data_IF_231064445690
#
_entry.id   IF_231064445690
#
_cell.length_a   1.000
_cell.length_b   1.000
_cell.length_c   1.000
_cell.angle_alpha   90.00
_cell.angle_beta   90.00
_cell.angle_gamma   90.00
#
_symmetry.space_group_name_H-M   'P 1'
#
loop_
_entity.id
_entity.type
_entity.pdbx_description
1 polymer ?
#
# COMPACT_ATOMS: atom_id res chain seq x y z
N UNK A 1 23.61 20.73 -12.42
CA UNK A 1 21.74 20.01 -12.16
C UNK A 1 22.10 18.92 -12.94
N UNK A 2 22.62 17.98 -13.91
CA UNK A 2 22.47 16.58 -14.13
C UNK A 2 23.55 15.62 -13.12
N UNK A 3 24.09 16.13 -12.83
CA UNK A 3 25.05 15.25 -12.23
C UNK A 3 24.64 15.01 -10.75
N UNK A 4 23.93 16.09 -10.51
CA UNK A 4 23.04 16.09 -9.07
C UNK A 4 21.69 14.97 -8.78
N UNK A 5 21.25 15.22 -10.08
CA UNK A 5 19.87 14.06 -10.41
C UNK A 5 20.49 12.55 -10.49
N UNK A 6 21.45 12.45 -11.40
CA UNK A 6 21.72 11.21 -11.72
C UNK A 6 22.28 10.32 -10.11
N UNK A 7 22.99 11.35 -9.32
CA UNK A 7 23.60 11.00 -7.89
C UNK A 7 22.20 10.42 -6.97
N UNK A 8 20.86 11.27 -7.56
CA UNK A 8 20.27 10.83 -6.09
C UNK A 8 19.36 9.87 -6.85
N UNK A 9 19.14 9.46 -8.21
CA UNK A 9 19.09 8.53 -8.60
C UNK A 9 19.58 6.92 -8.03
N UNK A 10 21.13 7.24 -8.54
CA UNK A 10 21.74 6.03 -6.90
C UNK A 10 21.38 6.12 -6.02
N UNK A 11 21.38 6.93 -5.28
CA UNK A 11 21.14 6.61 -3.99
C UNK A 11 19.73 6.32 -3.62
N UNK A 12 18.34 5.86 -4.43
CA UNK A 12 17.37 5.22 -4.30
C UNK A 12 17.72 3.50 -4.62
N UNK A 13 18.49 3.76 -5.72
CA UNK A 13 18.77 2.31 -5.97
C UNK A 13 19.40 1.91 -4.84
N UNK A 14 20.89 2.41 -4.41
CA UNK A 14 21.22 1.80 -3.20
C UNK A 14 20.46 1.42 -1.64
N UNK A 15 19.18 2.65 -1.45
CA UNK A 15 18.63 2.08 -0.65
C UNK A 15 17.83 1.23 -0.32
N UNK A 16 17.26 0.77 -1.72
CA UNK A 16 16.56 -0.24 -2.08
C UNK A 16 17.10 -1.72 -1.99
N UNK A 17 18.39 -1.78 -2.65
CA UNK A 17 19.25 -2.62 -2.80
C UNK A 17 19.76 -2.87 -0.92
N UNK A 18 19.78 -1.90 -0.07
CA UNK A 18 20.06 -2.25 1.18
C UNK A 18 19.09 -2.45 1.74
N UNK A 19 18.28 -2.13 1.32
CA UNK A 19 16.88 -2.51 2.22
C UNK A 19 16.49 -4.28 2.04
N UNK A 20 16.53 -4.34 0.81
CA UNK A 20 16.30 -5.54 0.63
C UNK A 20 17.61 -6.58 1.97
N UNK A 21 18.65 -6.41 1.81
CA UNK A 21 19.79 -6.97 2.96
C UNK A 21 19.45 -6.66 3.85
N UNK A 22 19.04 -5.69 4.21
CA UNK A 22 18.46 -5.16 5.81
C UNK A 22 16.95 -6.89 5.95
N UNK A 23 16.51 -7.12 5.73
CA UNK A 23 15.22 -7.94 5.60
C UNK A 23 15.38 -9.44 5.41
N UNK A 24 16.30 -9.45 4.58
CA UNK A 24 17.20 -10.72 4.87
C UNK A 24 18.06 -10.91 5.93
N UNK A 25 18.20 -10.13 7.05
CA UNK A 25 19.48 -10.50 8.15
C UNK A 25 18.81 -10.56 9.19
N UNK A 26 17.63 -9.22 9.53
CA UNK A 26 17.03 -9.05 10.72
C UNK A 26 16.13 -9.42 10.45
N UNK A 27 14.87 -9.65 11.62
CA UNK A 27 13.47 -9.97 12.48
C UNK A 27 12.80 -8.75 11.70
N UNK A 28 11.46 -9.20 11.14
CA UNK A 28 10.68 -8.48 10.43
C UNK A 28 10.27 -7.00 10.80
N UNK A 29 10.37 -7.04 11.93
CA UNK A 29 9.87 -5.65 12.87
C UNK A 29 11.05 -5.06 13.19
N UNK A 30 12.11 -5.33 13.44
CA UNK A 30 13.23 -4.63 13.22
C UNK A 30 13.72 -4.19 11.78
N UNK A 31 13.86 -5.31 10.77
CA UNK A 31 14.09 -4.85 9.58
C UNK A 31 13.31 -3.53 9.02
N UNK A 32 11.96 -3.19 9.19
CA UNK A 32 10.49 -2.54 9.08
C UNK A 32 11.04 -1.22 9.68
N UNK A 33 11.36 -1.44 10.81
CA UNK A 33 12.06 0.35 11.38
C UNK A 33 13.04 0.98 11.47
N UNK A 34 14.37 -0.46 10.59
CA UNK A 34 15.22 -0.07 10.12
C UNK A 34 14.75 1.27 8.85
N UNK A 35 14.52 0.57 7.76
CA UNK A 35 14.31 0.89 6.18
C UNK A 35 13.63 2.11 6.35
N UNK A 36 12.93 2.23 7.61
CA UNK A 36 11.97 3.20 7.10
C UNK A 36 12.68 4.71 8.00
N UNK A 37 13.17 4.43 8.89
CA UNK A 37 14.49 5.57 9.00
C UNK A 37 15.08 5.61 8.52
N UNK A 38 15.90 4.95 7.95
CA UNK A 38 16.99 5.45 6.89
C UNK A 38 15.96 5.85 5.47
N UNK A 39 15.15 5.70 5.23
CA UNK A 39 14.24 6.59 4.06
C UNK A 39 14.26 7.77 4.53
N UNK A 40 13.80 7.91 5.36
CA UNK A 40 13.00 9.56 5.80
C UNK A 40 14.25 10.06 6.17
N UNK A 41 15.72 9.66 6.93
CA UNK A 41 16.69 10.61 6.95
C UNK A 41 17.29 10.81 5.45
N UNK A 42 17.47 10.13 4.49
CA UNK A 42 17.60 10.29 3.23
C UNK A 42 16.72 11.56 2.23
N UNK A 43 15.73 10.88 2.91
CA UNK A 43 14.46 12.42 2.54
C UNK A 43 14.48 13.70 2.67
N UNK A 44 14.86 13.62 4.08
CA UNK A 44 15.24 14.64 4.84
C UNK A 44 16.42 15.40 4.71
N UNK A 45 17.51 14.78 4.31
CA UNK A 45 18.81 14.98 3.94
C UNK A 45 19.05 15.46 2.45
N UNK A 46 18.47 15.32 1.67
CA UNK A 46 17.96 15.28 0.23
C UNK A 46 17.47 16.71 0.43
N UNK A 47 16.36 16.74 0.67
CA UNK A 47 15.73 18.14 0.83
C UNK A 47 16.43 19.46 1.93
N UNK A 48 16.84 19.33 2.38
CA UNK A 48 17.55 20.28 3.46
C UNK A 48 18.67 20.52 2.22
N UNK A 49 18.96 20.30 2.03
CA UNK A 49 20.85 20.23 1.28
C UNK A 49 20.24 21.34 -0.10
N UNK A 50 19.46 21.03 -0.86
CA UNK A 50 19.53 21.07 -2.09
C UNK A 50 17.95 21.60 -2.46
N UNK A 51 17.06 21.77 -1.32
CA UNK A 51 15.57 22.59 -1.77
C UNK A 51 14.88 22.39 -2.52
N UNK A 52 15.06 21.40 -3.32
CA UNK A 52 15.13 20.53 -4.85
C UNK A 52 13.85 19.58 -4.58
N UNK A 53 12.45 19.89 -4.48
CA UNK A 53 11.83 18.81 -4.91
C UNK A 53 11.92 17.63 -5.95
N UNK A 54 12.87 17.68 -7.03
CA UNK A 54 13.13 17.09 -7.92
C UNK A 54 13.93 15.82 -7.82
N UNK A 55 14.69 16.25 -6.80
CA UNK A 55 15.88 15.50 -6.75
C UNK A 55 15.37 14.17 -5.82
N UNK A 56 14.59 14.83 -4.96
CA UNK A 56 13.44 13.97 -4.34
C UNK A 56 12.61 12.88 -4.44
N UNK A 57 12.10 13.22 -6.11
CA UNK A 57 11.68 12.58 -6.62
C UNK A 57 12.18 11.81 -7.33
N UNK A 58 13.16 11.89 -8.12
CA UNK A 58 14.32 11.31 -8.53
C UNK A 58 14.64 10.06 -7.79
N UNK A 59 15.34 10.56 -6.69
CA UNK A 59 15.75 9.36 -5.22
C UNK A 59 14.68 8.72 -5.60
N UNK A 60 13.19 8.74 -5.21
CA UNK A 60 11.90 8.04 -5.26
C UNK A 60 11.96 7.01 -6.10
N UNK A 61 11.30 7.77 -7.23
CA UNK A 61 11.21 7.16 -8.88
C UNK A 61 12.47 5.94 -9.07
N UNK A 62 13.97 5.93 -8.32
CA UNK A 62 14.87 5.18 -8.97
C UNK A 62 14.46 4.09 -7.81
N UNK A 63 13.99 4.70 -6.23
CA UNK A 63 13.59 3.50 -5.34
C UNK A 63 12.49 2.71 -6.53
N UNK A 64 11.51 3.35 -6.51
CA UNK A 64 10.70 2.41 -6.93
C UNK A 64 10.71 1.79 -8.16
N UNK A 65 11.51 2.03 -9.18
CA UNK A 65 11.96 1.12 -9.89
C UNK A 65 12.77 -0.33 -10.24
N UNK A 66 13.36 0.15 -8.64
CA UNK A 66 14.39 -1.11 -8.65
C UNK A 66 12.90 -2.18 -7.91
N UNK A 67 12.26 -1.32 -7.15
CA UNK A 67 11.22 -2.46 -6.65
C UNK A 67 10.60 -3.32 -7.60
N UNK A 68 9.74 -2.52 -9.03
CA UNK A 68 9.04 -2.57 -9.96
C UNK A 68 10.06 -3.64 -10.54
N UNK A 69 11.03 -3.87 -11.02
CA UNK A 69 11.65 -4.86 -11.68
C UNK A 69 11.84 -6.15 -10.67
N UNK A 70 11.73 -5.87 -9.45
CA UNK A 70 11.87 -7.71 -8.38
C UNK A 70 10.51 -7.86 -8.30
N UNK A 71 9.24 -7.13 -8.39
CA UNK A 71 8.08 -7.32 -8.72
C UNK A 71 7.78 -8.38 -9.74
N UNK A 72 7.87 -7.59 -11.20
CA UNK A 72 7.89 -8.17 -12.23
C UNK A 72 8.70 -9.57 -12.18
N UNK A 73 9.30 -9.32 -12.00
CA UNK A 73 10.28 -10.54 -11.65
C UNK A 73 9.56 -11.87 -11.44
N UNK A 74 9.12 -11.61 -9.92
CA UNK A 74 8.17 -12.77 -9.24
C UNK A 74 6.82 -12.50 -10.07
N UNK A 75 5.86 -11.53 -10.74
CA UNK A 75 5.13 -11.93 -11.15
C UNK A 75 5.07 -12.73 -12.58
N UNK A 76 6.38 -12.80 -13.14
CA UNK A 76 6.87 -13.64 -13.91
C UNK A 76 7.00 -15.07 -14.10
N UNK A 77 7.77 -15.34 -12.62
CA UNK A 77 8.42 -16.61 -12.25
C UNK A 77 7.35 -17.30 -11.48
N UNK A 78 6.44 -18.21 -11.67
CA UNK A 78 5.42 -18.87 -10.70
C UNK A 78 6.07 -19.11 -9.33
N UNK A 79 7.23 -20.03 -9.51
CA UNK A 79 8.17 -20.55 -8.09
C UNK A 79 8.79 -19.43 -7.04
N UNK A 80 8.96 -18.34 -8.22
CA UNK A 80 9.44 -17.03 -6.45
C UNK A 80 8.05 -16.81 -5.69
N UNK A 81 8.35 -16.88 -4.47
CA UNK A 81 7.46 -15.96 -4.04
C UNK A 81 7.45 -14.47 -3.58
N UNK A 82 6.82 -13.90 -3.51
CA UNK A 82 6.75 -12.74 -2.79
C UNK A 82 6.68 -12.63 -1.52
N UNK A 83 7.51 -12.06 -0.65
CA UNK A 83 7.27 -12.69 1.14
C UNK A 83 6.39 -11.48 1.73
N UNK A 84 6.30 -11.30 3.21
CA UNK A 84 5.86 -10.16 3.42
C UNK A 84 6.81 -8.78 3.77
N UNK A 85 8.39 -9.90 3.82
CA UNK A 85 9.39 -8.69 3.80
C UNK A 85 9.18 -7.87 2.21
N UNK A 86 9.29 -8.61 1.12
CA UNK A 86 9.54 -7.29 0.12
C UNK A 86 7.87 -6.75 0.16
N UNK A 87 6.82 -6.82 1.06
CA UNK A 87 5.60 -6.15 1.01
C UNK A 87 5.97 -4.89 1.66
N UNK A 88 6.74 -5.31 3.00
CA UNK A 88 6.82 -4.15 3.81
C UNK A 88 8.24 -3.18 3.71
N UNK A 89 8.83 -3.49 2.83
CA UNK A 89 9.96 -2.68 2.26
C UNK A 89 9.42 -2.06 1.04
N UNK A 90 8.31 -2.12 0.18
CA UNK A 90 7.67 -1.69 -0.49
C UNK A 90 7.14 0.27 0.78
N UNK A 91 6.45 -0.25 1.94
CA UNK A 91 5.59 0.17 2.59
C UNK A 91 6.39 1.71 3.36
N UNK A 92 7.25 0.53 3.62
CA UNK A 92 8.35 1.56 4.82
C UNK A 92 9.25 2.58 3.61
N UNK A 93 9.74 1.81 2.47
CA UNK A 93 10.52 3.08 1.58
C UNK A 93 9.20 4.07 0.94
N UNK A 94 7.97 3.34 0.57
CA UNK A 94 7.10 4.60 -0.09
C UNK A 94 6.80 5.23 1.53
N UNK A 95 6.63 5.02 2.44
CA UNK A 95 6.44 5.99 3.42
C UNK A 95 7.09 7.30 4.18
N UNK A 96 8.39 6.23 4.18
CA UNK A 96 10.28 6.93 4.63
C UNK A 96 10.01 8.43 4.07
N UNK A 97 10.21 8.32 2.59
CA UNK A 97 10.50 9.26 1.65
C UNK A 97 9.72 10.68 1.57
N UNK A 98 8.34 10.39 1.77
CA UNK A 98 7.33 10.90 1.90
C UNK A 98 6.87 12.00 2.94
N UNK A 99 7.05 11.43 4.19
CA UNK A 99 7.25 11.63 5.54
C UNK A 99 7.85 13.70 5.38
N UNK A 100 9.31 13.99 4.87
CA UNK A 100 10.03 14.87 4.56
C UNK A 100 9.14 16.02 3.87
N UNK A 101 8.51 15.52 2.79
CA UNK A 101 8.04 16.63 1.38
C UNK A 101 6.62 17.04 1.56
N UNK A 102 5.88 16.01 3.05
CA UNK A 102 4.78 16.32 3.60
C UNK A 102 4.99 17.21 4.66
N UNK A 103 5.27 17.03 5.64
CA UNK A 103 6.44 18.24 6.01
C UNK A 103 6.34 19.57 5.30
N UNK A 104 7.69 19.45 4.63
CA UNK A 104 7.52 20.34 3.61
C UNK A 104 6.56 21.16 2.98
N UNK A 105 5.46 20.40 2.60
CA UNK A 105 4.58 21.38 2.08
C UNK A 105 3.71 22.11 3.38
N UNK A 106 3.35 21.66 4.32
CA UNK A 106 2.76 22.19 6.11
C UNK A 106 3.62 23.56 6.11
N UNK A 107 5.34 23.33 5.64
CA UNK A 107 5.36 24.87 5.84
C UNK A 107 5.76 25.60 5.06
N UNK A 108 6.07 25.31 3.55
CA UNK A 108 6.19 26.23 2.72
C UNK A 108 4.61 26.19 1.88
N UNK A 109 4.17 27.16 2.10
CA UNK A 109 2.28 27.07 1.15
C UNK A 109 2.87 27.51 -0.41
N UNK A 110 3.38 27.33 -1.33
CA UNK A 110 3.47 26.85 -2.19
C UNK A 110 2.76 25.98 -2.92
N UNK A 111 2.07 26.29 -3.62
CA UNK A 111 1.18 25.09 -4.10
C UNK A 111 1.61 24.37 -5.58
N UNK A 112 2.14 24.75 -6.56
CA UNK A 112 1.99 24.64 -7.75
C UNK A 112 3.13 23.37 -8.11
N UNK A 113 4.56 23.38 -7.47
CA UNK A 113 5.47 22.15 -7.45
C UNK A 113 5.12 21.11 -7.06
N UNK A 114 4.63 21.04 -5.98
CA UNK A 114 3.87 20.22 -5.30
C UNK A 114 2.95 18.96 -5.85
N UNK A 115 1.85 20.03 -6.57
CA UNK A 115 0.75 19.18 -7.19
C UNK A 115 1.44 18.27 -8.09
N UNK A 116 2.03 18.32 -8.99
CA UNK A 116 2.43 17.45 -10.08
C UNK A 116 3.41 15.79 -9.15
N UNK A 117 4.11 16.31 -8.37
CA UNK A 117 4.81 15.81 -7.15
C UNK A 117 4.10 14.41 -6.76
N UNK A 118 2.61 15.23 -5.92
CA UNK A 118 1.47 14.34 -5.62
C UNK A 118 0.94 13.41 -6.42
N UNK A 119 0.89 13.94 -7.80
CA UNK A 119 0.31 13.07 -8.75
C UNK A 119 0.90 11.49 -9.13
N UNK A 120 2.42 12.14 -9.21
CA UNK A 120 3.20 10.75 -9.80
C UNK A 120 3.20 9.89 -8.89
N UNK A 121 3.18 10.69 -7.49
CA UNK A 121 3.35 9.75 -5.76
C UNK A 121 1.89 8.67 -5.74
N UNK A 122 1.04 9.55 -5.97
CA UNK A 122 -0.53 8.76 -5.88
C UNK A 122 -0.40 7.62 -7.47
N UNK A 123 -0.29 7.77 -8.39
CA UNK A 123 0.09 7.11 -9.73
C UNK A 123 0.95 5.84 -8.56
N UNK A 124 2.21 6.20 -8.40
CA UNK A 124 3.19 5.08 -7.84
C UNK A 124 2.00 3.64 -6.61
N UNK A 125 1.99 5.01 -6.08
CA UNK A 125 1.30 4.24 -4.68
C UNK A 125 -0.05 3.50 -5.11
N UNK A 126 -1.19 3.78 -6.05
CA UNK A 126 -1.81 3.18 -6.64
C UNK A 126 -1.37 1.93 -7.61
N UNK A 127 -0.41 2.29 -8.36
CA UNK A 127 0.20 0.85 -9.23
C UNK A 127 0.37 -0.33 -8.42
N UNK A 128 1.52 -0.01 -7.70
CA UNK A 128 2.00 -0.57 -6.49
C UNK A 128 1.30 -1.12 -5.50
N UNK A 129 0.07 -0.93 -5.20
CA UNK A 129 -0.79 -1.32 -4.23
C UNK A 129 -2.01 -2.06 -5.04
N UNK A 130 -1.73 -1.61 -6.29
CA UNK A 130 -2.92 -2.67 -6.86
C UNK A 130 -2.08 -4.14 -7.13
N UNK A 131 -0.46 -3.90 -7.53
CA UNK A 131 -0.05 -5.36 -7.92
C UNK A 131 0.44 -5.90 -6.26
N UNK A 132 0.45 -5.37 -5.27
CA UNK A 132 0.58 -5.86 -3.45
C UNK A 132 -0.90 -6.37 -3.75
N UNK A 133 -1.97 -5.62 -3.81
CA UNK A 133 -3.31 -6.53 -3.53
C UNK A 133 -3.57 -7.41 -4.73
N UNK A 134 -3.42 -7.74 -6.07
CA UNK A 134 -3.53 -8.57 -6.89
C UNK A 134 -2.37 -10.05 -6.34
N UNK A 135 -0.83 -9.82 -5.83
CA UNK A 135 -0.38 -10.60 -5.40
C UNK A 135 -1.06 -11.47 -3.92
N UNK A 136 -1.12 -10.45 -3.27
CA UNK A 136 -1.98 -10.89 -1.59
C UNK A 136 -3.33 -12.08 -2.10
N UNK A 137 -4.28 -11.30 -2.61
CA UNK A 137 -5.24 -11.83 -3.27
C UNK A 137 -5.02 -12.92 -4.36
N UNK A 138 -4.32 -13.17 -5.39
CA UNK A 138 -4.65 -14.22 -5.93
C UNK A 138 -2.73 -15.44 -6.23
N UNK A 139 -2.03 -15.09 -5.44
CA UNK A 139 -1.12 -16.13 -5.16
C UNK A 139 -0.80 -16.35 -3.66
N UNK A 140 -0.46 -15.48 -2.70
CA UNK A 140 -0.60 -16.25 -1.33
C UNK A 140 -1.46 -16.86 -0.94
N UNK A 141 -3.05 -16.68 -1.79
CA UNK A 141 -3.82 -17.90 -0.95
C UNK A 141 -3.56 -19.14 -1.92
N UNK A 142 -2.98 -19.00 -3.25
CA UNK A 142 -2.52 -20.10 -3.46
C UNK A 142 -1.60 -20.74 -2.61
N UNK A 143 -0.72 -20.94 -1.87
CA UNK A 143 0.20 -21.11 -0.98
C UNK A 143 -0.15 -21.33 0.12
N UNK A 144 -1.09 -20.56 0.87
CA UNK A 144 -0.96 -20.78 2.35
C UNK A 144 -2.62 -22.15 2.11
N UNK A 145 -3.30 -22.39 1.40
CA UNK A 145 -4.08 -23.52 0.66
C UNK A 145 -2.77 -24.71 0.18
N UNK A 146 -2.06 -25.51 0.91
CA UNK A 146 -2.03 -26.60 0.53
C UNK A 146 -2.95 -27.35 -0.13
N UNK A 147 -3.03 -28.22 -1.25
CA UNK A 147 -4.03 -28.72 -2.16
C UNK A 147 -4.46 -30.02 -1.68
N UNK A 148 -3.55 -31.04 -0.67
CA UNK A 148 -3.26 -31.82 0.10
C UNK A 148 -4.47 -32.02 1.25
N UNK A 149 -4.92 -30.43 2.26
CA UNK A 149 -5.51 -30.01 2.96
C UNK A 149 -6.94 -29.71 2.95
N UNK A 150 -7.07 -28.94 1.78
CA UNK A 150 -8.43 -28.28 1.49
C UNK A 150 -9.37 -28.71 0.19
N UNK A 151 -10.13 -28.76 -0.03
CA UNK A 151 -10.95 -28.38 -1.22
C UNK A 151 -11.33 -26.80 -1.99
N UNK A 152 -10.16 -26.98 -2.61
CA UNK A 152 -10.37 -25.40 -3.43
C UNK A 152 -11.68 -24.97 -3.80
N UNK A 153 -12.45 -25.75 -4.07
CA UNK A 153 -14.16 -25.69 -4.11
C UNK A 153 -14.94 -25.69 -3.26
N UNK A 154 -14.47 -25.30 -1.93
CA UNK A 154 -14.80 -24.98 -0.58
C UNK A 154 -15.71 -23.87 -0.73
N UNK A 155 -17.01 -23.36 -0.39
CA UNK A 155 -17.40 -22.54 0.13
C UNK A 155 -17.80 -21.87 1.52
N UNK A 156 -17.50 -21.06 2.17
CA UNK A 156 -17.76 -21.09 3.65
C UNK A 156 -19.29 -19.84 3.81
N UNK A 157 -19.93 -20.39 3.14
CA UNK A 157 -21.27 -18.97 3.55
C UNK A 157 -21.80 -19.14 5.27
N UNK A 158 -20.68 -19.27 5.87
CA UNK A 158 -21.44 -19.25 7.68
C UNK A 158 -20.76 -17.85 8.04
N UNK A 159 -21.51 -17.03 8.19
CA UNK A 159 -20.98 -15.74 8.89
C UNK A 159 -20.16 -16.42 10.28
N UNK A 160 -19.03 -15.55 10.57
CA UNK A 160 -18.21 -15.25 11.95
C UNK A 160 -17.24 -17.03 12.21
N UNK A 161 -17.42 -17.87 10.75
CA UNK A 161 -17.22 -19.22 11.03
C UNK A 161 -15.44 -18.75 10.99
N UNK A 162 -14.94 -18.27 10.55
CA UNK A 162 -13.65 -18.19 10.47
C UNK A 162 -13.01 -16.97 11.03
N UNK A 163 -13.83 -16.02 11.34
CA UNK A 163 -13.25 -14.76 12.42
C UNK A 163 -13.43 -15.45 13.91
N UNK A 164 -14.67 -16.37 14.64
CA UNK A 164 -14.20 -16.40 15.32
C UNK A 164 -13.43 -18.15 15.90
N UNK A 165 -12.81 -18.43 14.80
CA UNK A 165 -12.47 -19.64 14.73
C UNK A 165 -10.82 -20.01 14.86
N UNK A 166 -10.14 -20.87 14.58
CA UNK A 166 -8.58 -20.65 14.47
C UNK A 166 -7.82 -19.56 13.68
N UNK A 167 -8.16 -18.74 12.91
CA UNK A 167 -7.23 -18.07 12.54
C UNK A 167 -6.79 -17.48 13.18
N UNK A 168 -5.67 -16.00 13.17
CA UNK A 168 -4.69 -15.55 13.48
C UNK A 168 -5.36 -14.31 13.28
N UNK A 169 -5.24 -13.40 14.55
CA UNK A 169 -5.59 -11.92 14.35
C UNK A 169 -4.73 -10.92 13.25
N UNK A 170 -3.66 -11.47 13.52
CA UNK A 170 -2.91 -10.72 12.11
C UNK A 170 -3.52 -11.12 10.72
N UNK A 171 -4.21 -12.23 10.83
CA UNK A 171 -4.54 -12.52 9.63
C UNK A 171 -6.32 -11.59 8.88
N UNK A 172 -7.16 -11.43 10.07
CA UNK A 172 -8.22 -11.41 10.33
C UNK A 172 -8.05 -9.53 10.45
N UNK A 173 -6.78 -8.77 10.50
CA UNK A 173 -6.47 -7.64 10.80
C UNK A 173 -5.39 -6.72 9.44
N UNK A 174 -4.93 -8.35 8.79
CA UNK A 174 -4.53 -8.00 7.44
C UNK A 174 -5.63 -8.09 6.26
N UNK A 175 -6.92 -8.12 6.59
CA UNK A 175 -7.59 -8.63 5.43
C UNK A 175 -8.22 -6.98 5.30
N UNK A 176 -8.46 -6.25 6.81
CA UNK A 176 -9.35 -5.08 6.92
C UNK A 176 -8.12 -4.12 6.60
N UNK A 177 -6.89 -4.55 6.76
CA UNK A 177 -5.81 -3.35 6.71
C UNK A 177 -5.48 -2.78 5.32
N UNK A 178 -5.69 -4.45 4.60
CA UNK A 178 -5.20 -4.08 2.92
C UNK A 178 -6.52 -3.53 1.95
N UNK A 179 -7.81 -3.46 2.78
CA UNK A 179 -8.99 -2.91 2.04
C UNK A 179 -9.01 -1.15 2.48
N UNK A 180 -8.52 -0.68 3.70
CA UNK A 180 -8.38 0.80 4.12
C UNK A 180 -8.33 2.14 2.39
N UNK A 181 -7.13 1.45 1.91
CA UNK A 181 -6.69 2.19 0.47
C UNK A 181 -7.94 2.37 -0.58
N UNK A 182 -8.54 1.10 -0.68
CA UNK A 182 -9.92 1.22 -1.83
C UNK A 182 -11.04 2.31 -0.95
N UNK A 183 -10.43 1.98 0.04
CA UNK A 183 -12.24 3.25 1.15
C UNK A 183 -11.68 4.38 0.62
N UNK A 184 -10.32 5.06 1.02
CA UNK A 184 -9.91 5.96 0.49
C UNK A 184 -10.13 6.81 -0.65
N UNK A 185 -9.72 5.82 -1.67
CA UNK A 185 -9.83 6.21 -3.30
C UNK A 185 -11.39 6.55 -3.17
N UNK A 186 -12.06 5.71 -3.32
CA UNK A 186 -13.97 5.53 -3.26
C UNK A 186 -14.34 6.99 -2.86
N UNK A 187 -13.72 7.35 -1.26
CA UNK A 187 -14.59 8.36 -1.09
C UNK A 187 -13.89 9.87 -2.15
N UNK A 188 -13.25 9.17 -2.17
CA UNK A 188 -12.06 10.97 -3.38
C UNK A 188 -12.88 10.81 -4.32
N UNK A 189 -12.79 9.38 -5.26
CA UNK A 189 -13.89 9.52 -6.64
C UNK A 189 -15.08 9.81 -6.56
N UNK A 190 -15.68 8.84 -5.64
CA UNK A 190 -17.34 8.91 -5.61
C UNK A 190 -17.87 9.82 -4.34
N UNK A 191 -18.45 11.02 -5.23
CA UNK A 191 -18.87 12.00 -3.95
C UNK A 191 -20.36 11.42 -3.76
N UNK A 192 -21.23 10.44 -4.43
CA UNK A 192 -22.51 10.32 -4.19
C UNK A 192 -22.27 8.70 -2.47
N UNK A 193 -22.88 9.37 -1.82
CA UNK A 193 -22.39 8.60 -0.44
C UNK A 193 -23.13 6.47 -0.75
N UNK A 194 -24.49 7.03 -1.49
CA UNK A 194 -24.88 6.04 -2.00
C UNK A 194 -24.14 4.76 -2.50
N UNK A 195 -23.92 5.49 -3.96
CA UNK A 195 -23.29 4.45 -4.92
C UNK A 195 -22.03 4.30 -3.96
N UNK A 196 -21.43 4.81 -3.48
CA UNK A 196 -19.89 4.49 -2.38
C UNK A 196 -20.12 3.28 -1.38
N UNK A 197 -20.96 3.40 -0.81
CA UNK A 197 -22.15 2.40 0.41
C UNK A 197 -22.04 0.90 -0.94
N UNK A 198 -22.71 1.08 -2.07
CA UNK A 198 -23.29 -0.21 -3.04
C UNK A 198 -21.33 -0.66 -2.99
N UNK A 199 -20.42 -0.01 -3.50
CA UNK A 199 -19.31 -0.15 -4.18
C UNK A 199 -18.40 -0.83 -2.86
N UNK A 200 -18.66 -0.17 -1.51
CA UNK A 200 -17.45 -0.96 -0.81
C UNK A 200 -18.19 -2.72 -0.16
N UNK A 201 -19.57 -3.03 -0.56
CA UNK A 201 -19.94 -4.11 -0.83
C UNK A 201 -19.38 -5.09 -1.95
N UNK A 202 -19.64 -4.31 -3.23
CA UNK A 202 -19.69 -4.88 -4.49
C UNK A 202 -17.94 -5.51 -4.73
N UNK A 203 -16.99 -4.27 -4.00
CA UNK A 203 -15.72 -4.63 -4.23
C UNK A 203 -15.31 -6.06 -4.11
N UNK A 204 -15.36 -6.34 -2.94
CA UNK A 204 -15.45 -7.65 -2.13
C UNK A 204 -16.06 -8.85 -2.74
N UNK A 205 -17.33 -8.74 -3.21
CA UNK A 205 -17.97 -9.46 -3.67
C UNK A 205 -17.33 -10.06 -4.64
N UNK A 206 -17.16 -9.00 -5.99
CA UNK A 206 -16.38 -9.21 -7.55
C UNK A 206 -15.00 -9.94 -6.98
N UNK A 207 -14.19 -9.70 -6.08
CA UNK A 207 -12.56 -10.28 -5.64
C UNK A 207 -13.43 -11.57 -5.44
N UNK A 208 -14.06 -11.95 -4.22
CA UNK A 208 -13.91 -13.30 -3.81
C UNK A 208 -14.18 -14.03 -4.46
N UNK A 209 -15.53 -13.55 -5.65
CA UNK A 209 -15.87 -14.47 -6.79
C UNK A 209 -14.61 -14.70 -8.00
N UNK A 210 -13.89 -13.76 -7.89
CA UNK A 210 -12.67 -13.92 -8.97
C UNK A 210 -12.08 -14.93 -8.30
N UNK A 211 -11.49 -14.79 -7.11
CA UNK A 211 -10.57 -15.68 -6.16
C UNK A 211 -11.62 -17.30 -6.69
N UNK A 212 -12.40 -17.57 -6.31
CA UNK A 212 -13.15 -18.59 -6.38
C UNK A 212 -13.28 -19.54 -8.31
N UNK A 213 -12.94 -18.22 -9.02
CA UNK A 213 -12.84 -18.59 -10.10
C UNK A 213 -11.66 -19.08 -10.84
N UNK A 214 -10.63 -17.64 -10.18
CA UNK A 214 -9.45 -18.21 -10.69
C UNK A 214 -8.63 -19.53 -9.47
N UNK A 215 -9.47 -20.15 -8.72
CA UNK A 215 -9.02 -21.02 -8.03
C UNK A 215 -7.63 -20.91 -7.31
N UNK A 216 -7.38 -19.46 -6.99
CA UNK A 216 -6.75 -18.35 -5.82
C UNK A 216 -6.77 -18.63 -4.21
N UNK A 217 -8.31 -19.15 -3.64
CA UNK A 217 -8.29 -18.96 -2.45
C UNK A 217 -10.13 -20.19 -2.34
N UNK A 218 -10.40 -20.08 -1.01
CA UNK A 218 -11.69 -20.07 -0.54
C UNK A 218 -12.43 -19.41 -0.57
N UNK A 219 -13.64 -19.20 -1.08
CA UNK A 219 -14.51 -18.01 -0.89
C UNK A 219 -15.18 -18.33 0.49
N UNK A 220 -15.02 -17.04 1.12
CA UNK A 220 -15.30 -17.08 2.51
C UNK A 220 -15.75 -15.80 2.80
N UNK A 221 -17.33 -15.88 3.53
CA UNK A 221 -18.51 -14.40 3.78
C UNK A 221 -17.67 -13.92 4.78
N UNK A 222 -17.05 -14.14 5.80
CA UNK A 222 -15.91 -13.82 6.48
C UNK A 222 -15.23 -12.85 6.15
N UNK A 223 -14.19 -13.25 5.04
CA UNK A 223 -13.57 -11.99 4.41
C UNK A 223 -13.89 -11.07 3.36
N UNK A 224 -14.88 -11.07 3.10
CA UNK A 224 -16.27 -9.75 2.16
C UNK A 224 -16.16 -9.16 3.26
N UNK A 225 -17.14 -9.75 4.65
CA UNK A 225 -17.22 -8.86 6.36
C UNK A 225 -15.68 -8.18 6.23
N UNK A 226 -14.96 -8.59 6.51
CA UNK A 226 -13.43 -7.83 6.63
C UNK A 226 -12.87 -6.65 5.73
N UNK A 227 -13.14 -7.08 4.82
CA UNK A 227 -12.77 -6.01 3.31
C UNK A 227 -13.80 -4.74 3.15
N UNK A 228 -14.77 -5.25 3.49
CA UNK A 228 -15.99 -3.93 3.55
C UNK A 228 -15.61 -3.57 4.63
N UNK A 229 -15.21 -4.19 5.82
CA UNK A 229 -15.19 -3.12 7.23
C UNK A 229 -13.82 -2.40 6.53
N UNK A 230 -13.13 -2.42 6.04
CA UNK A 230 -11.43 -2.05 5.56
C UNK A 230 -12.30 -0.79 5.06
N UNK A 231 -13.02 -1.26 3.50
CA UNK A 231 -13.17 0.23 3.11
C UNK A 231 -13.95 1.22 3.12
N UNK A 232 -14.54 0.78 4.44
CA UNK A 232 -15.65 1.36 5.45
C UNK A 232 -15.02 2.28 6.14
N UNK A 233 -13.80 1.89 7.00
CA UNK A 233 -12.70 2.74 7.70
C UNK A 233 -12.22 3.88 6.38
N UNK A 234 -11.31 3.22 5.69
CA UNK A 234 -10.96 4.11 4.65
C UNK A 234 -12.08 5.22 4.29
N UNK A 235 -12.93 4.70 3.59
CA UNK A 235 -14.24 5.74 3.84
C UNK A 235 -14.45 7.02 4.92
N UNK A 236 -14.60 6.39 6.12
CA UNK A 236 -14.97 7.05 7.47
C UNK A 236 -13.47 8.46 7.52
N UNK A 237 -12.44 7.46 7.11
CA UNK A 237 -11.14 8.59 7.22
C UNK A 237 -11.26 9.99 6.13
N UNK A 238 -11.63 9.64 4.94
CA UNK A 238 -11.45 10.60 4.12
C UNK A 238 -13.13 11.67 4.68
N UNK A 239 -13.99 10.92 5.00
CA UNK A 239 -15.02 12.30 5.57
C UNK A 239 -14.79 12.89 7.19
N UNK A 240 -13.60 12.19 7.65
CA UNK A 240 -13.22 13.11 9.06
C UNK A 240 -11.92 13.77 8.30
N UNK A 241 -11.38 13.74 7.77
CA UNK A 241 -10.56 14.94 7.33
C UNK A 241 -11.16 16.19 6.59
N UNK A 242 -12.34 15.75 5.61
CA UNK A 242 -13.21 16.44 4.78
C UNK A 242 -13.91 18.06 6.28
N UNK A 243 -14.48 16.98 6.73
CA UNK A 243 -14.84 18.01 7.94
C UNK A 243 -14.07 18.84 8.68
N UNK A 244 -12.75 18.36 9.03
CA UNK A 244 -12.10 19.04 9.80
C UNK A 244 -11.28 20.40 8.53
N UNK A 245 -11.40 20.11 7.26
CA UNK A 245 -10.69 20.94 7.04
C UNK A 245 -12.02 22.21 6.42
N UNK A 246 -13.31 21.81 6.49
CA UNK A 246 -14.80 22.88 6.17
C UNK A 246 -14.30 23.95 7.74
N UNK A 247 -14.43 22.71 8.59
CA UNK A 247 -14.12 23.36 10.02
C UNK A 247 -13.40 24.69 10.42
N UNK A 248 -12.34 24.36 9.76
CA UNK A 248 -11.02 25.27 9.51
C UNK A 248 -11.46 26.66 9.13
N UNK A 249 -11.87 26.27 8.16
CA UNK A 249 -11.96 27.51 6.77
C UNK A 249 -13.06 28.19 7.34
N UNK A 250 -14.41 27.59 7.97
CA UNK A 250 -15.40 28.36 8.91
C UNK A 250 -14.60 29.26 9.80
N UNK A 251 -13.41 29.06 10.18
CA UNK A 251 -13.18 29.60 11.27
C UNK A 251 -12.09 30.58 11.21
N UNK A 252 -11.83 31.20 10.11
CA UNK A 252 -10.66 31.86 9.38
C UNK A 252 -11.63 33.12 8.82
N UNK A 253 -12.69 32.74 8.54
CA UNK A 253 -13.72 34.12 8.15
C UNK A 253 -14.86 34.55 9.02
#
# INVERSE_FOLDING_TARGET
>A
MIIKTLVSGLIGIAITAFSIWIFNKFHFIIASGMVGLISFTAGTGMFKRDDSVDRVMVMTLSSYALWWLIASYTLLNVDVHMTWNSIMIVIMTTVGFHVPIVAAQLIKRKVDEFTSYIEILSVMFISTYGVLMSMALFISGRIAYRPEKFDLHSINFVPFRTIVGYESSIHLLGNIILFIPIGLVLSTLIKNGRIRRIAAVLIPVFIEVAQFFTRTGVADVDDLILNSFGIAIGSLLVCLVRRRLEATSSSLL
#
